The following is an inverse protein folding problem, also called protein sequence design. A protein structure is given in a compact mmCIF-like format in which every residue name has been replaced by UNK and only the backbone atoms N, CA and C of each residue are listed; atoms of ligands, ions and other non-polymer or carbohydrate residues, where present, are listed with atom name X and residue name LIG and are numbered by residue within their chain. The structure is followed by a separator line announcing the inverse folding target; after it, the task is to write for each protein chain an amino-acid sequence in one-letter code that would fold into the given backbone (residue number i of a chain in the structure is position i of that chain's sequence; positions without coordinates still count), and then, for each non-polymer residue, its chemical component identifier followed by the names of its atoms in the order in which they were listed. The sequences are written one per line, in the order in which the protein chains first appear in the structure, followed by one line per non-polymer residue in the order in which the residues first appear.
data_IF_212099722118
#
_entry.id   IF_212099722118
#
_cell.length_a   1.000
_cell.length_b   1.000
_cell.length_c   1.000
_cell.angle_alpha   90.00
_cell.angle_beta   90.00
_cell.angle_gamma   90.00
#
_symmetry.space_group_name_H-M   'P 1'
#
loop_
_entity.id
_entity.type
_entity.pdbx_description
1 polymer ?
#
# COMPACT_ATOMS: atom_id res chain seq x y z
N UNK A 1 29.51 -85.65 -19.81
CA UNK A 1 30.83 -84.71 -20.30
C UNK A 1 29.93 -83.23 -21.04
N UNK A 2 29.69 -82.42 -19.64
CA UNK A 2 28.58 -81.48 -20.62
C UNK A 2 29.71 -80.23 -20.87
N UNK A 3 29.97 -80.01 -22.12
CA UNK A 3 30.45 -78.69 -22.17
C UNK A 3 30.10 -77.04 -22.05
N UNK A 4 30.52 -76.38 -20.77
CA UNK A 4 30.37 -74.87 -20.28
C UNK A 4 30.46 -74.02 -21.15
N UNK A 5 29.56 -73.52 -21.79
CA UNK A 5 29.93 -72.26 -22.71
C UNK A 5 30.03 -71.41 -21.67
N UNK A 6 30.86 -70.34 -21.92
CA UNK A 6 31.28 -68.94 -21.14
C UNK A 6 30.68 -68.20 -21.82
N UNK A 7 29.76 -67.52 -22.06
CA UNK A 7 30.20 -65.99 -22.12
C UNK A 7 30.04 -64.82 -21.40
N UNK A 8 31.29 -64.40 -22.06
CA UNK A 8 31.91 -63.32 -21.71
C UNK A 8 30.70 -62.04 -21.72
N UNK A 9 30.38 -60.84 -21.18
CA UNK A 9 29.36 -59.73 -20.82
C UNK A 9 28.66 -59.90 -19.62
N UNK A 10 29.64 -60.14 -18.34
CA UNK A 10 29.22 -59.53 -17.18
C UNK A 10 28.57 -58.39 -16.97
N UNK A 11 27.86 -57.20 -18.09
CA UNK A 11 27.56 -56.03 -17.40
C UNK A 11 26.67 -56.55 -17.41
N UNK A 12 25.92 -56.26 -16.15
CA UNK A 12 24.65 -56.76 -14.79
C UNK A 12 23.91 -55.31 -15.72
N UNK A 13 22.69 -55.34 -16.66
CA UNK A 13 21.72 -54.71 -16.47
C UNK A 13 20.90 -54.11 -15.52
N UNK A 14 21.24 -53.54 -14.90
CA UNK A 14 21.16 -52.86 -13.95
C UNK A 14 20.64 -51.11 -14.09
N UNK A 15 21.58 -50.28 -14.86
CA UNK A 15 21.52 -48.79 -15.04
C UNK A 15 20.53 -48.34 -15.80
N UNK A 16 19.56 -49.40 -15.89
CA UNK A 16 18.18 -48.78 -17.71
C UNK A 16 16.91 -48.38 -16.34
N UNK A 17 16.62 -48.26 -15.57
CA UNK A 17 15.71 -47.98 -14.88
C UNK A 17 15.95 -47.05 -13.65
N UNK A 18 17.08 -47.13 -13.25
CA UNK A 18 17.35 -46.09 -12.15
C UNK A 18 17.93 -45.00 -12.51
N UNK A 19 18.68 -44.75 -12.99
CA UNK A 19 19.24 -43.39 -14.06
C UNK A 19 18.12 -42.62 -14.23
N UNK A 20 16.89 -43.17 -15.22
CA UNK A 20 15.76 -42.05 -15.16
C UNK A 20 15.30 -40.91 -14.20
N UNK A 21 15.01 -42.37 -12.95
CA UNK A 21 14.70 -42.17 -12.06
C UNK A 21 15.35 -41.09 -10.98
N UNK A 22 16.86 -40.95 -10.51
CA UNK A 22 17.45 -40.77 -10.28
C UNK A 22 17.62 -39.45 -10.97
N UNK A 23 17.47 -38.77 -12.31
CA UNK A 23 17.33 -37.98 -12.95
C UNK A 23 16.41 -36.67 -12.94
N UNK A 24 15.13 -37.45 -12.46
CA UNK A 24 13.70 -36.91 -12.27
C UNK A 24 14.31 -36.21 -11.08
N UNK A 25 14.05 -37.22 -9.85
CA UNK A 25 14.45 -36.62 -8.53
C UNK A 25 15.38 -35.59 -8.98
N UNK A 26 16.31 -35.61 -8.96
CA UNK A 26 17.82 -34.75 -9.18
C UNK A 26 17.26 -33.15 -9.65
N UNK A 27 15.95 -32.91 -10.53
CA UNK A 27 15.75 -32.67 -11.74
C UNK A 27 14.51 -31.50 -10.51
N UNK A 28 13.56 -32.28 -9.98
CA UNK A 28 13.00 -31.58 -8.88
C UNK A 28 13.52 -31.16 -7.91
N UNK A 29 14.30 -32.08 -7.14
CA UNK A 29 15.78 -31.34 -6.26
C UNK A 29 15.73 -30.07 -6.01
N UNK A 30 16.59 -29.86 -7.47
CA UNK A 30 16.99 -28.65 -8.05
C UNK A 30 16.12 -27.18 -8.39
N UNK A 31 14.52 -27.49 -8.31
CA UNK A 31 13.59 -26.91 -8.64
C UNK A 31 13.05 -26.26 -7.11
N UNK A 32 13.12 -27.45 -6.48
CA UNK A 32 12.44 -27.06 -4.77
C UNK A 32 13.64 -26.46 -4.12
N UNK A 33 14.95 -26.33 -4.50
CA UNK A 33 16.22 -25.29 -3.94
C UNK A 33 15.86 -24.06 -4.63
N UNK A 34 15.40 -24.20 -6.26
CA UNK A 34 15.60 -22.63 -6.93
C UNK A 34 14.35 -22.19 -6.06
N UNK A 35 13.23 -22.42 -6.05
CA UNK A 35 11.78 -21.99 -5.12
C UNK A 35 12.38 -22.13 -3.61
N UNK A 36 13.24 -22.52 -2.78
CA UNK A 36 13.69 -22.73 -1.26
C UNK A 36 14.02 -21.25 -1.31
N UNK A 37 15.64 -20.88 -2.41
CA UNK A 37 16.21 -19.96 -2.35
C UNK A 37 15.51 -18.19 -3.04
N UNK A 38 14.42 -18.77 -3.63
CA UNK A 38 13.45 -17.50 -4.09
C UNK A 38 12.38 -17.55 -2.43
N UNK A 39 12.11 -18.48 -1.89
CA UNK A 39 11.70 -18.27 -0.53
C UNK A 39 12.07 -17.90 0.45
N UNK A 40 13.55 -17.89 0.37
CA UNK A 40 14.10 -17.14 1.62
C UNK A 40 14.13 -15.95 1.44
N UNK A 41 13.86 -15.01 0.61
CA UNK A 41 13.50 -13.68 0.34
C UNK A 41 12.52 -13.74 0.19
N UNK A 42 11.15 -13.81 0.77
CA UNK A 42 9.89 -13.52 1.28
C UNK A 42 9.63 -12.56 2.73
N UNK A 43 10.70 -13.04 3.39
CA UNK A 43 10.67 -12.58 5.18
C UNK A 43 11.17 -11.18 5.26
N UNK A 44 10.96 -10.31 4.39
CA UNK A 44 11.64 -9.15 4.46
C UNK A 44 13.34 -9.10 3.23
N UNK A 45 13.20 -8.87 2.53
CA UNK A 45 14.23 -8.51 2.01
C UNK A 45 14.20 -6.90 2.64
N UNK A 46 15.22 -7.06 3.85
CA UNK A 46 14.99 -5.75 4.72
C UNK A 46 15.34 -4.37 3.40
N UNK A 47 14.29 -4.06 3.45
CA UNK A 47 13.88 -2.45 2.58
C UNK A 47 15.45 -1.55 2.61
N UNK A 48 16.40 -1.90 3.26
CA UNK A 48 17.78 -1.40 3.40
C UNK A 48 18.40 -1.26 2.21
N UNK A 49 17.96 -2.30 1.24
CA UNK A 49 18.34 -1.91 -0.41
C UNK A 49 17.76 -2.07 -0.95
N UNK A 50 16.50 -1.85 -0.95
CA UNK A 50 15.09 -1.90 -1.77
C UNK A 50 14.11 -1.17 -1.55
N UNK A 51 14.28 0.12 -2.98
CA UNK A 51 13.56 1.28 -3.09
C UNK A 51 12.32 1.08 -3.85
N UNK A 52 11.78 -0.14 -4.09
CA UNK A 52 10.81 -0.47 -4.56
C UNK A 52 11.03 0.09 -6.26
N UNK A 53 10.23 -1.20 -7.21
CA UNK A 53 10.19 -1.02 -8.63
C UNK A 53 9.14 -0.01 -9.20
N UNK A 54 9.49 0.52 -10.12
CA UNK A 54 8.64 1.22 -11.17
C UNK A 54 7.75 0.13 -11.68
N UNK A 55 6.29 -0.24 -11.65
CA UNK A 55 5.89 -1.62 -11.84
C UNK A 55 5.39 -1.11 -13.35
N UNK A 56 5.07 -0.10 -13.77
CA UNK A 56 4.48 0.52 -15.11
C UNK A 56 5.54 -0.31 -16.34
N UNK A 57 6.53 -0.72 -16.47
CA UNK A 57 7.94 -1.39 -17.07
C UNK A 57 7.41 -2.85 -17.62
N UNK A 58 6.09 -3.26 -16.48
CA UNK A 58 5.76 -4.68 -16.08
C UNK A 58 4.78 -4.97 -16.31
N UNK A 59 3.72 -4.10 -16.22
CA UNK A 59 2.22 -4.13 -16.36
C UNK A 59 1.86 -3.18 -16.45
N UNK A 60 0.39 -2.89 -17.43
CA UNK A 60 -0.44 -1.77 -17.51
C UNK A 60 -1.49 -2.38 -16.04
N UNK A 61 -2.03 -1.03 -15.70
CA UNK A 61 -3.04 -0.85 -14.45
C UNK A 61 -3.73 -2.13 -14.60
N UNK A 62 -4.64 -2.59 -15.71
CA UNK A 62 -5.78 -3.43 -16.13
C UNK A 62 -4.89 -5.13 -15.75
N UNK A 63 -3.45 -4.94 -16.45
CA UNK A 63 -2.94 -6.57 -16.36
C UNK A 63 -2.68 -6.65 -14.35
N UNK A 64 -2.29 -5.59 -13.87
CA UNK A 64 -1.58 -5.20 -12.42
C UNK A 64 -3.29 -5.67 -11.43
N UNK A 65 -4.15 -5.16 -12.24
CA UNK A 65 -5.98 -5.72 -11.29
C UNK A 65 -5.79 -7.34 -11.55
N UNK A 66 -5.80 -7.52 -12.74
CA UNK A 66 -6.15 -8.59 -12.91
C UNK A 66 -5.05 -10.13 -12.42
N UNK A 67 -3.86 -9.30 -12.18
CA UNK A 67 -2.82 -10.08 -11.33
C UNK A 67 -2.76 -10.49 -10.14
N UNK A 68 -3.70 -9.49 -9.35
CA UNK A 68 -4.08 -8.96 -8.13
C UNK A 68 -5.71 -9.72 -7.63
N UNK A 69 -5.97 -9.43 -8.49
CA UNK A 69 -7.64 -10.36 -8.36
C UNK A 69 -7.23 -11.76 -8.78
N UNK A 70 -6.78 -12.71 -9.34
CA UNK A 70 -6.21 -13.91 -9.73
C UNK A 70 -4.97 -14.41 -8.28
N UNK A 71 -5.07 -13.57 -7.30
CA UNK A 71 -3.69 -13.75 -6.01
C UNK A 71 -2.43 -14.36 -6.59
N UNK A 72 -1.93 -13.78 -7.82
CA UNK A 72 -0.90 -13.88 -8.24
C UNK A 72 0.09 -12.90 -7.78
N UNK A 73 0.65 -12.74 -6.81
CA UNK A 73 1.61 -11.90 -5.66
C UNK A 73 3.11 -11.94 -6.28
N UNK A 74 3.11 -12.92 -7.07
CA UNK A 74 5.16 -13.12 -7.36
C UNK A 74 5.38 -11.57 -8.47
N UNK A 75 6.77 -11.98 -7.96
CA UNK A 75 7.44 -10.67 -8.24
C UNK A 75 6.90 -9.23 -7.98
N UNK A 76 5.96 -9.36 -6.87
CA UNK A 76 5.22 -7.80 -6.31
C UNK A 76 5.96 -7.91 -4.85
N UNK A 77 6.29 -6.48 -4.74
CA UNK A 77 7.06 -6.45 -3.12
C UNK A 77 6.89 -5.45 -2.60
N UNK A 78 6.46 -5.00 -1.18
CA UNK A 78 6.15 -3.62 -0.42
C UNK A 78 7.09 -2.80 -0.80
N UNK A 79 7.25 -1.62 -1.26
CA UNK A 79 7.79 -0.49 -1.81
C UNK A 79 7.80 -0.72 -3.79
N UNK A 80 7.42 -1.41 -3.68
CA UNK A 80 7.04 -1.47 -5.54
C UNK A 80 5.70 -0.26 -5.55
N UNK A 81 6.35 0.62 -6.57
CA UNK A 81 5.18 1.38 -7.03
C UNK A 81 5.04 2.03 -8.53
N UNK A 82 3.85 2.59 -9.10
CA UNK A 82 3.32 2.95 -9.96
C UNK A 82 3.65 4.79 -9.68
N UNK A 83 3.96 5.83 -10.90
CA UNK A 83 3.92 7.48 -10.38
C UNK A 83 2.42 7.76 -11.80
N UNK A 84 2.00 8.16 -11.26
CA UNK A 84 0.51 8.64 -11.75
C UNK A 84 0.41 10.29 -11.62
N UNK A 85 0.44 10.50 -13.05
CA UNK A 85 -0.25 12.08 -12.97
C UNK A 85 -1.08 12.06 -13.02
N UNK A 86 -1.98 13.43 -11.93
CA UNK A 86 -3.51 13.34 -12.01
C UNK A 86 -3.69 14.63 -13.41
N UNK A 87 -4.65 14.78 -14.09
CA UNK A 87 -5.23 15.91 -14.48
C UNK A 87 -4.83 17.38 -13.84
N UNK A 88 -4.74 18.34 -14.64
CA UNK A 88 -5.18 19.71 -13.99
C UNK A 88 -6.00 19.90 -13.24
N UNK A 89 -6.18 20.80 -12.23
CA UNK A 89 -7.41 21.08 -11.52
C UNK A 89 -7.58 22.41 -11.93
N UNK A 90 -8.32 22.85 -12.84
CA UNK A 90 -9.62 23.83 -13.52
C UNK A 90 -9.68 24.52 -12.29
N UNK A 91 -10.37 24.31 -11.27
CA UNK A 91 -10.86 25.63 -10.08
C UNK A 91 -9.45 25.85 -9.45
N UNK A 92 -8.24 25.56 -9.56
CA UNK A 92 -7.02 26.37 -8.97
C UNK A 92 -6.09 26.49 -9.60
N UNK A 93 -5.73 27.54 -10.72
CA UNK A 93 -4.95 27.89 -11.36
C UNK A 93 -3.67 28.77 -10.51
N UNK A 94 -3.16 28.54 -9.11
CA UNK A 94 -1.94 28.70 -8.60
C UNK A 94 -1.53 27.89 -8.10
N UNK A 95 -1.74 26.43 -8.48
CA UNK A 95 -0.91 24.97 -8.60
C UNK A 95 0.71 25.30 -9.52
N UNK A 96 2.09 25.47 -8.97
CA UNK A 96 2.89 25.80 -9.98
C UNK A 96 2.96 24.76 -10.89
N UNK A 97 2.78 23.48 -10.64
CA UNK A 97 2.65 23.06 -11.88
C UNK A 97 1.93 22.77 -13.19
N UNK A 98 0.63 23.76 -13.23
CA UNK A 98 -0.19 24.08 -14.37
C UNK A 98 -0.71 22.95 -14.91
N UNK A 99 0.06 21.63 -15.35
CA UNK A 99 -0.57 20.89 -16.29
C UNK A 99 -0.78 19.31 -15.61
N UNK A 100 -0.91 19.44 -14.23
CA UNK A 100 -1.34 18.14 -13.62
C UNK A 100 -0.12 18.04 -12.48
N UNK A 101 -0.65 16.85 -11.48
CA UNK A 101 0.23 16.62 -10.51
C UNK A 101 0.74 15.12 -10.54
N UNK A 102 1.97 15.11 -10.28
CA UNK A 102 2.40 13.49 -10.41
C UNK A 102 2.52 13.12 -8.97
N UNK A 103 2.11 11.75 -8.60
CA UNK A 103 2.43 11.33 -7.27
C UNK A 103 2.93 9.69 -7.39
N UNK A 104 3.56 9.70 -6.74
CA UNK A 104 4.27 8.25 -6.45
C UNK A 104 3.75 7.32 -5.54
N UNK A 105 2.71 6.60 -6.28
CA UNK A 105 2.21 5.14 -5.15
C UNK A 105 2.70 3.72 -5.06
N UNK A 106 2.66 3.30 -3.86
CA UNK A 106 3.38 2.21 -3.01
C UNK A 106 2.78 1.25 -2.74
N UNK A 107 2.73 -0.09 -2.89
CA UNK A 107 2.50 -0.95 -2.55
C UNK A 107 2.39 -1.36 -1.18
N UNK A 108 1.51 -0.88 -0.40
CA UNK A 108 1.88 -0.85 1.56
C UNK A 108 1.06 -1.42 1.94
N UNK A 109 0.35 -2.90 1.07
CA UNK A 109 0.12 -3.71 1.96
C UNK A 109 -0.45 -4.92 1.00
N UNK A 110 -0.42 -6.63 1.39
CA UNK A 110 -0.90 -7.16 0.75
C UNK A 110 -2.26 -7.84 1.35
N UNK A 111 -3.69 -7.86 0.83
CA UNK A 111 -4.76 -8.75 1.84
C UNK A 111 -4.57 -7.69 3.25
N UNK A 112 -4.62 -6.35 3.35
CA UNK A 112 -4.48 -5.86 4.70
C UNK A 112 -6.21 -5.74 5.21
N UNK A 113 -6.73 -5.75 4.31
CA UNK A 113 -8.36 -5.62 4.48
C UNK A 113 -9.44 -6.94 4.47
N UNK A 114 -8.64 -8.18 4.15
CA UNK A 114 -9.05 -9.12 3.55
C UNK A 114 -10.43 -9.20 4.88
N UNK A 115 -11.69 -10.06 4.26
CA UNK A 115 -12.71 -9.85 5.72
C UNK A 115 -13.35 -9.07 6.25
N UNK A 116 -12.98 -7.76 5.90
CA UNK A 116 -12.67 -6.61 6.56
C UNK A 116 -13.95 -5.49 6.17
N UNK A 117 -14.94 -4.74 6.22
CA UNK A 117 -15.85 -4.14 5.45
C UNK A 117 -17.43 -4.61 6.22
N UNK A 118 -18.23 -3.90 5.81
CA UNK A 118 -20.04 -3.73 6.40
C UNK A 118 -20.79 -4.33 4.98
N UNK A 119 -21.16 -3.60 4.08
CA UNK A 119 -21.57 -3.75 3.01
C UNK A 119 -20.95 -4.45 1.99
N UNK A 120 -19.40 -3.81 2.14
CA UNK A 120 -18.66 -4.36 0.67
C UNK A 120 -17.67 -5.25 1.32
N UNK A 121 -18.06 -6.04 2.05
CA UNK A 121 -16.66 -6.95 2.32
C UNK A 121 -15.74 -7.55 1.51
N UNK A 122 -14.37 -6.83 2.10
CA UNK A 122 -13.33 -7.77 0.80
C UNK A 122 -13.14 -8.91 0.78
N UNK A 123 -13.56 -9.52 0.57
CA UNK A 123 -12.91 -11.07 0.24
C UNK A 123 -11.98 -11.80 -0.82
N UNK A 124 -11.89 -10.50 -1.85
CA UNK A 124 -10.84 -10.43 -3.07
C UNK A 124 -10.09 -10.13 -2.49
N UNK A 125 -8.92 -11.20 -3.38
CA UNK A 125 -7.25 -10.25 -2.97
C UNK A 125 -7.12 -9.26 -3.34
N UNK A 126 -6.51 -8.31 -3.16
CA UNK A 126 -6.27 -6.88 -3.24
C UNK A 126 -4.97 -6.20 -2.78
N UNK A 127 -4.25 -5.37 -3.28
CA UNK A 127 -3.60 -4.17 -2.81
C UNK A 127 -4.30 -2.84 -2.19
N UNK A 128 -3.41 -2.29 -1.50
CA UNK A 128 -3.57 -0.93 -0.71
C UNK A 128 -2.17 -0.36 -1.22
N UNK A 129 -2.34 0.39 -1.71
CA UNK A 129 -1.28 1.79 -2.27
C UNK A 129 -1.23 3.20 -1.87
N UNK A 130 -0.13 3.89 -1.35
CA UNK A 130 -0.12 4.66 0.06
C UNK A 130 0.61 5.61 -0.96
N UNK A 131 0.67 6.93 -1.04
CA UNK A 131 1.36 7.88 -1.59
C UNK A 131 2.51 8.16 -0.82
N UNK A 132 3.85 8.60 -1.60
CA UNK A 132 5.49 8.58 -0.80
C UNK A 132 5.16 9.55 -0.31
N UNK A 133 4.83 10.84 -1.42
CA UNK A 133 4.68 12.36 -0.57
C UNK A 133 3.52 12.38 -0.40
N UNK A 134 3.29 13.49 0.09
CA UNK A 134 1.74 14.77 0.06
C UNK A 134 1.80 14.91 -1.27
N UNK A 135 0.05 15.24 -1.63
CA UNK A 135 0.18 16.06 -2.34
C UNK A 135 0.69 18.02 -2.18
N UNK A 136 1.19 18.24 -3.13
CA UNK A 136 1.98 19.86 -3.46
C UNK A 136 1.18 20.72 -2.84
N UNK A 137 -0.22 20.62 -2.82
CA UNK A 137 -1.05 21.78 -1.80
C UNK A 137 -1.20 20.78 -0.71
N UNK A 138 -1.69 21.79 0.17
CA UNK A 138 -2.02 21.60 1.71
C UNK A 138 -3.48 21.84 1.74
N UNK A 139 -4.32 21.28 2.74
CA UNK A 139 -5.86 21.46 2.75
C UNK A 139 -5.81 21.82 4.29
N UNK A 140 -6.81 22.18 4.40
CA UNK A 140 -7.74 22.07 6.01
C UNK A 140 -8.68 21.20 6.36
N UNK A 141 -8.36 20.50 7.36
CA UNK A 141 -9.24 19.52 7.63
C UNK A 141 -10.71 20.38 7.66
N UNK A 142 -10.84 21.30 8.80
CA UNK A 142 -12.01 21.63 8.55
C UNK A 142 -11.91 23.28 8.61
N UNK A 143 -12.83 24.25 8.35
CA UNK A 143 -13.08 25.83 7.62
C UNK A 143 -12.78 26.41 9.35
N UNK A 144 -13.15 25.97 10.75
CA UNK A 144 -12.93 26.36 11.84
C UNK A 144 -12.03 24.75 13.00
N UNK A 145 -11.89 25.70 13.92
CA UNK A 145 -11.49 24.61 14.84
C UNK A 145 -12.32 23.82 15.77
N UNK A 146 -13.01 23.43 14.89
CA UNK A 146 -13.87 21.65 15.25
C UNK A 146 -13.57 20.59 14.51
N UNK A 147 -14.24 19.28 15.60
CA UNK A 147 -13.72 17.84 14.96
C UNK A 147 -14.93 17.16 15.09
N UNK A 148 -15.86 18.34 15.36
CA UNK A 148 -17.23 17.44 15.66
C UNK A 148 -17.70 16.81 14.65
N UNK A 149 -17.92 15.63 14.70
CA UNK A 149 -18.43 14.17 13.76
C UNK A 149 -17.19 13.85 13.03
N UNK A 150 -15.54 13.81 13.68
CA UNK A 150 -14.66 12.95 13.37
C UNK A 150 -14.80 13.17 11.52
N UNK A 151 -13.61 12.29 11.18
CA UNK A 151 -13.20 12.19 9.97
C UNK A 151 -14.77 12.71 9.14
N UNK A 152 -15.54 11.85 9.21
CA UNK A 152 -16.29 11.96 7.75
C UNK A 152 -17.28 13.08 7.92
N UNK A 153 -16.73 14.03 8.90
CA UNK A 153 -17.78 15.46 8.85
C UNK A 153 -16.82 16.48 8.34
N UNK A 154 -15.56 15.86 8.09
CA UNK A 154 -14.49 17.24 7.21
C UNK A 154 -14.78 17.37 6.33
N UNK A 155 -14.26 18.23 6.03
CA UNK A 155 -13.86 19.00 4.22
C UNK A 155 -12.67 17.79 3.64
N UNK A 156 -11.89 16.65 4.36
CA UNK A 156 -11.37 15.80 3.41
C UNK A 156 -11.77 14.78 2.91
N UNK A 157 -12.93 13.97 3.19
CA UNK A 157 -13.94 13.19 2.12
C UNK A 157 -14.17 13.53 1.05
N UNK A 158 -14.93 14.61 0.65
CA UNK A 158 -15.12 15.64 -0.29
C UNK A 158 -14.47 16.10 -1.18
N UNK A 159 -12.84 16.39 -0.69
CA UNK A 159 -11.85 16.82 -1.39
C UNK A 159 -11.19 15.69 -2.09
N UNK A 160 -11.12 14.32 -1.84
CA UNK A 160 -10.18 12.95 -1.89
C UNK A 160 -11.28 12.33 -3.06
N UNK A 161 -12.52 13.05 -3.09
CA UNK A 161 -13.53 12.79 -4.53
C UNK A 161 -13.17 13.27 -5.69
N UNK A 162 -13.08 14.51 -5.43
CA UNK A 162 -12.12 15.60 -6.40
C UNK A 162 -11.55 15.29 -6.75
N UNK A 163 -10.54 14.70 -5.91
CA UNK A 163 -8.92 14.12 -6.00
C UNK A 163 -9.11 13.26 -6.89
N UNK A 164 -10.16 11.74 -6.67
CA UNK A 164 -10.06 10.79 -7.78
C UNK A 164 -10.24 11.24 -9.04
N UNK A 165 -11.24 12.11 -9.15
CA UNK A 165 -11.84 12.09 -10.55
C UNK A 165 -10.52 13.49 -11.48
N UNK A 166 -9.47 13.36 -11.15
CA UNK A 166 -8.29 13.45 -11.20
C UNK A 166 -7.44 12.23 -11.79
N UNK A 167 -7.52 11.39 -11.41
CA UNK A 167 -7.29 10.46 -11.73
C UNK A 167 -7.31 9.58 -13.62
N UNK A 168 -6.23 9.49 -14.43
CA UNK A 168 -6.34 9.00 -15.56
C UNK A 168 -7.32 7.66 -15.66
N UNK A 169 -8.23 7.84 -16.60
CA UNK A 169 -9.50 6.94 -16.49
C UNK A 169 -8.97 5.25 -16.30
N UNK A 170 -8.26 5.01 -16.98
CA UNK A 170 -7.48 3.24 -16.39
C UNK A 170 -6.98 2.93 -14.92
N UNK A 171 -7.18 4.66 -13.97
CA UNK A 171 -6.52 4.28 -12.48
C UNK A 171 -7.96 4.41 -11.89
N UNK A 172 -8.86 5.27 -12.34
CA UNK A 172 -10.37 5.21 -12.05
C UNK A 172 -10.61 3.79 -12.15
N UNK A 173 -10.33 2.89 -13.48
CA UNK A 173 -11.15 1.86 -13.56
C UNK A 173 -10.73 0.41 -12.56
N UNK A 174 -9.40 0.79 -12.27
CA UNK A 174 -9.17 -0.35 -11.43
C UNK A 174 -8.76 -0.52 -9.82
N UNK A 175 -9.14 1.14 -9.77
CA UNK A 175 -9.30 1.43 -8.29
C UNK A 175 -10.63 0.71 -7.62
N UNK A 176 -10.85 0.28 -6.54
CA UNK A 176 -11.97 -0.31 -6.01
C UNK A 176 -11.88 0.26 -4.58
N UNK A 177 -13.52 1.09 -4.63
CA UNK A 177 -14.46 1.70 -3.29
C UNK A 177 -13.52 0.88 -1.86
N UNK A 178 -13.28 1.10 -1.21
CA UNK A 178 -13.05 0.26 0.10
C UNK A 178 -13.90 0.92 1.34
N UNK A 179 -14.58 -0.48 1.91
CA UNK A 179 -15.39 0.08 2.96
C UNK A 179 -14.45 0.26 4.41
N UNK A 180 -14.59 1.44 5.01
CA UNK A 180 -13.28 1.50 6.10
C UNK A 180 -14.36 1.76 7.18
N UNK A 181 -13.86 1.69 8.46
CA UNK A 181 -14.40 2.26 9.54
C UNK A 181 -13.76 3.23 10.58
N UNK A 182 -14.42 4.73 10.09
CA UNK A 182 -13.93 5.61 10.50
C UNK A 182 -14.40 6.58 12.00
N UNK A 183 -13.22 6.94 12.48
CA UNK A 183 -13.80 7.84 13.49
C UNK A 183 -14.34 8.92 13.66
N UNK A 184 -15.80 9.18 14.03
CA UNK A 184 -16.21 10.29 14.06
C UNK A 184 -16.90 10.74 14.91
N UNK A 185 -15.72 10.55 16.34
CA UNK A 185 -15.72 11.45 17.35
C UNK A 185 -16.73 10.48 18.46
N UNK A 186 -17.73 10.59 18.46
CA UNK A 186 -18.58 10.49 19.10
C UNK A 186 -19.19 8.74 18.76
N UNK A 187 -18.85 7.99 17.58
CA UNK A 187 -19.23 6.27 17.07
C UNK A 187 -18.22 6.07 16.03
N UNK A 188 -18.12 4.96 16.28
CA UNK A 188 -17.01 4.40 14.78
C UNK A 188 -17.97 4.15 13.76
N UNK A 189 -18.14 4.72 12.46
CA UNK A 189 -18.91 4.13 11.11
C UNK A 189 -18.85 3.97 9.98
N UNK A 190 -19.24 3.21 9.45
CA UNK A 190 -18.55 2.47 8.00
C UNK A 190 -19.14 3.66 7.00
N UNK A 191 -18.03 3.45 6.17
CA UNK A 191 -18.04 5.05 4.83
C UNK A 191 -17.25 4.16 3.53
N UNK A 192 -17.64 4.12 2.14
CA UNK A 192 -17.09 3.48 1.39
C UNK A 192 -16.54 4.82 0.69
N UNK A 193 -14.82 4.71 0.21
CA UNK A 193 -13.81 5.71 -0.34
C UNK A 193 -13.25 5.47 -1.48
N UNK A 194 -13.38 5.46 -1.72
CA UNK A 194 -12.55 5.75 -3.69
C UNK A 194 -10.71 5.72 -2.98
N UNK A 195 -10.75 6.99 -2.53
CA UNK A 195 -9.17 7.85 -1.90
C UNK A 195 -9.37 7.88 -0.46
N UNK A 196 -8.51 7.85 0.81
CA UNK A 196 -9.03 8.21 1.69
C UNK A 196 -6.85 8.23 2.39
N UNK A 197 -7.51 9.18 3.57
CA UNK A 197 -6.07 9.02 4.45
C UNK A 197 -6.11 7.95 5.42
N UNK A 198 -4.79 7.88 5.28
CA UNK A 198 -4.19 6.70 6.59
C UNK A 198 -4.87 7.16 7.95
N UNK A 199 -5.38 5.90 8.84
CA UNK A 199 -5.90 6.11 9.89
C UNK A 199 -4.37 6.09 10.85
N UNK A 200 -4.33 6.70 12.63
CA UNK A 200 -3.13 6.45 12.95
C UNK A 200 -2.55 4.88 13.35
N UNK A 201 -3.69 4.72 13.68
CA UNK A 201 -3.86 2.46 13.67
C UNK A 201 -3.46 2.03 12.61
N UNK A 202 -3.25 2.49 11.42
CA UNK A 202 -2.64 1.75 9.82
C UNK A 202 -1.17 2.65 10.09
N UNK A 203 -1.04 4.08 10.47
CA UNK A 203 0.20 4.25 10.31
C UNK A 203 1.24 3.21 11.58
N UNK A 204 1.00 3.52 12.56
CA UNK A 204 1.19 3.05 14.03
C UNK A 204 1.50 1.78 14.81
N UNK A 205 0.30 1.37 13.95
CA UNK A 205 -0.43 -0.03 15.21
C UNK A 205 -1.42 0.00 15.93
N UNK A 206 -1.32 1.70 16.29
CA UNK A 206 -2.02 1.75 17.88
C UNK A 206 -2.20 3.50 17.83
N UNK A 207 -3.30 3.47 18.02
CA UNK A 207 -3.95 5.28 18.76
C UNK A 207 -2.66 6.00 19.50
N UNK A 208 -2.09 6.89 19.12
CA UNK A 208 -1.13 7.66 19.99
C UNK A 208 -2.28 9.62 20.34
N UNK A 209 -2.67 9.88 19.64
CA UNK A 209 -3.23 11.40 19.63
C UNK A 209 -5.26 10.88 19.19
N UNK A 210 -5.23 9.65 18.93
CA UNK A 210 -6.98 9.46 18.23
C UNK A 210 -7.39 9.24 19.05
N UNK A 211 -8.97 9.61 19.31
CA UNK A 211 -10.05 8.58 20.27
C UNK A 211 -9.59 7.44 20.14
N UNK A 212 -9.21 6.79 20.65
CA UNK A 212 -9.02 5.01 20.94
C UNK A 212 -10.14 4.14 20.76
N UNK A 213 -10.88 4.87 21.63
CA UNK A 213 -12.29 4.06 21.51
C UNK A 213 -13.20 4.08 20.52
N UNK A 214 -13.04 4.30 19.53
CA UNK A 214 -13.90 4.46 18.23
C UNK A 214 -12.55 4.91 16.95
N UNK A 215 -10.77 4.43 17.34
CA UNK A 215 -10.26 4.42 15.92
C UNK A 215 -10.04 2.65 15.82
N UNK A 216 -11.19 2.03 15.31
CA UNK A 216 -11.50 0.84 15.16
C UNK A 216 -11.29 0.30 13.43
N UNK A 217 -10.10 1.01 13.29
CA UNK A 217 -9.83 0.77 11.63
C UNK A 217 -9.17 -0.65 11.69
N UNK A 218 -8.92 -0.73 10.50
CA UNK A 218 -8.30 -2.53 10.03
C UNK A 218 -6.14 -2.25 11.02
N UNK A 219 -5.75 -3.10 10.63
CA UNK A 219 -4.22 -3.49 10.97
C UNK A 219 -3.07 -2.50 10.75
N UNK A 220 -2.23 -2.21 11.16
CA UNK A 220 -1.13 -1.29 10.62
C UNK A 220 -0.69 -1.96 9.17
N UNK A 221 -0.67 -1.17 8.41
CA UNK A 221 -0.01 -1.49 6.88
C UNK A 221 1.41 -1.88 6.92
N UNK A 222 1.93 -3.03 6.56
CA UNK A 222 3.00 -3.78 6.62
C UNK A 222 4.35 -2.39 6.10
N UNK A 223 4.26 -1.94 5.10
CA UNK A 223 5.21 -0.78 4.99
C UNK A 223 5.54 -0.05 5.77
N UNK A 224 4.78 0.66 6.51
CA UNK A 224 4.77 1.74 7.64
C UNK A 224 5.72 1.05 8.93
N UNK A 225 5.59 -0.23 9.47
CA UNK A 225 6.28 -1.08 9.93
C UNK A 225 7.35 -1.35 9.76
N UNK A 226 8.23 -1.35 8.33
CA UNK A 226 9.44 -1.71 8.32
C UNK A 226 10.42 -0.51 7.67
N UNK A 227 9.70 1.23 7.63
CA UNK A 227 10.78 1.79 7.24
C UNK A 227 10.02 3.05 7.38
N UNK A 228 10.61 4.17 8.10
CA UNK A 228 10.12 5.80 8.24
C UNK A 228 10.11 6.09 6.87
N UNK A 229 10.74 5.49 6.19
CA UNK A 229 10.83 6.16 4.70
C UNK A 229 9.42 6.43 4.31
N UNK A 230 8.45 5.54 4.82
CA UNK A 230 7.13 6.23 4.34
C UNK A 230 6.31 6.61 5.21
N UNK A 231 6.57 6.97 6.59
CA UNK A 231 6.35 7.72 7.09
C UNK A 231 6.62 9.27 7.08
N UNK A 232 7.98 9.01 6.68
CA UNK A 232 8.17 10.86 6.20
C UNK A 232 8.14 10.98 4.70
N UNK A 233 6.94 12.27 4.77
CA UNK A 233 6.91 12.85 3.58
C UNK A 233 6.80 13.93 3.43
N UNK A 234 7.60 14.33 2.08
CA UNK A 234 7.37 16.41 1.78
C UNK A 234 6.25 16.56 0.74
N UNK A 235 6.16 17.49 0.20
CA UNK A 235 4.98 18.21 -0.15
C UNK A 235 5.16 18.13 -1.91
N UNK A 236 4.72 17.33 -2.60
CA UNK A 236 4.92 17.13 -4.14
C UNK A 236 5.72 16.50 -4.44
N UNK A 237 5.74 15.98 -5.80
CA UNK A 237 6.59 14.89 -6.03
C UNK A 237 7.99 14.57 -5.97
N UNK A 238 8.49 13.37 -4.98
CA UNK A 238 9.88 13.04 -4.61
C UNK A 238 10.72 14.10 -3.80
N UNK A 239 9.66 15.46 -3.09
CA UNK A 239 10.29 16.35 -1.91
C UNK A 239 11.02 15.84 -0.52
N UNK A 240 10.56 14.39 -0.40
CA UNK A 240 11.34 13.83 0.99
C UNK A 240 12.38 13.36 0.73
N UNK A 241 12.69 12.67 -0.78
CA UNK A 241 13.86 12.19 -1.28
C UNK A 241 15.10 13.11 -1.32
N UNK A 242 14.66 14.73 -1.56
CA UNK A 242 15.40 16.13 -1.57
C UNK A 242 15.34 16.32 -0.40
N UNK A 243 15.42 15.77 0.73
CA UNK A 243 15.40 16.29 2.42
C UNK A 243 14.30 17.65 2.58
N UNK A 244 13.05 17.85 1.69
CA UNK A 244 12.15 18.63 1.99
C UNK A 244 11.14 17.75 3.01
N UNK A 245 10.81 18.10 3.94
CA UNK A 245 9.26 17.28 4.67
C UNK A 245 8.82 18.00 5.39
N UNK A 246 6.98 17.56 5.38
CA UNK A 246 6.10 18.23 5.40
C UNK A 246 5.35 17.23 6.14
N UNK A 247 4.68 17.86 7.59
CA UNK A 247 3.59 17.45 8.23
C UNK A 247 2.71 16.91 7.14
N UNK A 248 1.43 15.74 7.52
CA UNK A 248 0.57 15.44 7.01
C UNK A 248 -0.36 14.99 7.48
N UNK A 249 -1.94 15.25 7.49
CA UNK A 249 -3.48 14.82 8.08
C UNK A 249 -3.18 12.98 8.34
N UNK A 250 -3.91 12.73 8.92
CA UNK A 250 -4.44 11.47 9.07
C UNK A 250 -6.03 11.35 9.38
N UNK A 251 -6.70 10.63 9.21
CA UNK A 251 -8.37 9.95 8.80
C UNK A 251 -8.66 10.11 10.57
N UNK A 252 -7.69 10.35 11.97
CA UNK A 252 -7.86 10.09 13.18
C UNK A 252 -7.88 12.00 13.93
N UNK A 253 -9.79 11.72 14.58
CA UNK A 253 -9.70 13.38 15.38
C UNK A 253 -9.21 12.80 16.60
N UNK A 254 -8.91 14.23 17.46
CA UNK A 254 -7.95 14.18 18.59
C UNK A 254 -8.72 13.68 19.42
N UNK A 255 -8.22 12.82 20.55
CA UNK A 255 -9.36 12.25 21.78
C UNK A 255 -9.37 13.42 22.46
N UNK A 256 -8.35 14.16 23.17
CA UNK A 256 -8.66 15.29 24.44
C UNK A 256 -8.81 16.58 24.16
N UNK A 257 -9.36 16.89 22.39
CA UNK A 257 -9.25 17.90 22.10
C UNK A 257 -10.71 17.69 21.01
N UNK A 258 -11.54 18.60 21.17
CA UNK A 258 -12.79 18.93 19.71
C UNK A 258 -12.43 19.91 19.43
N UNK A 259 -10.64 20.40 18.72
CA UNK A 259 -10.15 21.76 17.52
C UNK A 259 -9.67 20.50 16.50
N UNK A 260 -9.47 19.89 16.87
CA UNK A 260 -8.01 19.24 15.80
C UNK A 260 -7.85 18.08 15.38
N UNK A 261 -7.45 17.39 14.75
CA UNK A 261 -6.52 15.97 14.38
C UNK A 261 -5.51 15.56 13.70
N UNK A 262 -5.28 14.23 14.40
CA UNK A 262 -4.19 14.14 13.97
C UNK A 262 -2.74 14.22 12.95
N UNK A 263 -2.05 14.60 13.44
CA UNK A 263 -0.63 14.28 11.93
C UNK A 263 0.19 13.66 12.10
N UNK A 264 1.16 13.38 10.59
CA UNK A 264 2.53 13.20 11.24
C UNK A 264 3.27 14.13 10.81
N UNK A 265 4.30 14.40 11.58
CA UNK A 265 5.11 15.86 11.99
C UNK A 265 6.18 15.52 10.53
N UNK A 266 7.00 16.02 9.94
CA UNK A 266 8.03 16.33 9.08
C UNK A 266 9.00 15.09 9.89
N UNK A 267 9.32 15.23 10.89
CA UNK A 267 10.40 13.83 11.33
C UNK A 267 9.73 12.59 11.65
N UNK A 268 8.12 12.19 11.15
CA UNK A 268 7.53 10.82 10.96
C UNK A 268 7.01 10.70 12.64
N UNK A 269 6.59 11.52 13.52
CA UNK A 269 6.38 10.88 14.81
C UNK A 269 4.75 11.62 14.91
N UNK A 270 4.40 11.06 15.32
CA UNK A 270 2.41 11.39 15.53
C UNK A 270 2.36 12.78 16.56
N UNK A 271 1.71 13.94 16.01
CA UNK A 271 1.53 14.85 16.48
C UNK A 271 0.23 15.67 16.57
N UNK A 272 -0.63 16.76 16.73
CA UNK A 272 -2.01 17.16 16.25
C UNK A 272 -1.89 18.59 15.67
N UNK A 273 -2.39 18.91 14.90
CA UNK A 273 -2.69 20.38 14.60
C UNK A 273 -4.20 20.83 14.32
N UNK A 274 -4.93 22.16 14.85
CA UNK A 274 -5.95 22.21 14.76
C UNK A 274 -6.62 22.34 13.29
N UNK A 275 -7.89 22.02 13.40
CA UNK A 275 -8.46 21.54 11.79
C UNK A 275 -8.49 22.46 11.10
N UNK A 276 -8.35 23.61 11.11
CA UNK A 276 -8.56 24.48 10.11
C UNK A 276 -7.19 25.55 10.01
N UNK A 277 -5.85 24.64 10.53
CA UNK A 277 -4.51 24.61 9.68
C UNK A 277 -5.19 24.27 7.97
N UNK A 278 -3.64 25.60 7.33
CA UNK A 278 -3.76 25.24 6.57
C UNK A 278 -2.41 24.61 5.20
N UNK A 279 -1.47 24.91 6.36
CA UNK A 279 -0.03 24.22 6.30
C UNK A 279 -0.15 22.53 6.12
N UNK A 280 -0.96 21.77 6.35
CA UNK A 280 -0.50 20.30 6.54
C UNK A 280 -0.94 19.67 5.29
N UNK A 281 0.16 18.40 5.16
CA UNK A 281 -0.49 17.92 3.26
C UNK A 281 -1.19 16.87 3.69
N UNK A 282 -1.47 16.49 2.25
CA UNK A 282 -2.68 15.39 1.96
C UNK A 282 -1.73 14.28 1.81
N UNK A 283 -1.78 12.79 2.24
CA UNK A 283 -1.39 11.98 2.28
C UNK A 283 -2.39 10.66 1.81
N UNK A 284 -2.73 10.14 0.65
CA UNK A 284 -3.72 9.79 0.06
C UNK A 284 -3.59 7.96 0.19
N UNK A 285 -4.49 7.23 0.26
CA UNK A 285 -4.33 6.13 -0.35
C UNK A 285 -5.64 5.08 -0.85
N UNK A 286 -5.33 3.96 -1.83
CA UNK A 286 -6.34 3.58 -2.52
C UNK A 286 -6.44 1.95 -2.31
N UNK A 287 -7.28 1.50 -2.85
CA UNK A 287 -7.21 -0.39 -2.58
C UNK A 287 -7.24 -0.47 -4.73
N UNK A 288 -6.83 -1.48 -5.18
CA UNK A 288 -7.01 -2.47 -5.65
C UNK A 288 -7.47 -3.76 -5.97
#
# INVERSE_FOLDING_TARGET
MSVNVKTENGLLQIAGNTLPAVDSELSELNQSVADLKNSNTNLAKSLANYNGKNLKSFYTPTEFKEKISNGDFTNLELGDYYEITLSGDEENTNHPWGDGETIKYVISGFNTYLNYGKNNILTNNHIIMTSVDCMFGTMKMNETDDNTGGYAASLMPTYLEKVFERFPEEWKNVIRPLDRLENNKSKADWATRNLFLLSETEINGYSIKADDYFERGTRPLPLYQFSSRYRIKGHGFNSSSNGIRAPYWTASPLKDSSIGFSIITYNGLVDFCDSSSDFVGVATGFCI
#
